data_IF_786422329801
#
_entry.id   IF_786422329801
#
_cell.length_a   1.000
_cell.length_b   1.000
_cell.length_c   1.000
_cell.angle_alpha   90.00
_cell.angle_beta   90.00
_cell.angle_gamma   90.00
#
_symmetry.space_group_name_H-M   'P 1'
#
loop_
_entity.id
_entity.type
_entity.pdbx_description
1 polymer ?
#
# COMPACT_ATOMS: atom_id res chain seq x y z
N UNK A 1 16.23 5.03 -8.30
CA UNK A 1 15.21 5.22 -8.48
C UNK A 1 13.83 4.57 -7.40
N UNK A 2 13.05 5.35 -7.76
CA UNK A 2 11.86 5.18 -6.61
C UNK A 2 10.48 4.30 -7.18
N UNK A 3 10.30 3.38 -7.27
CA UNK A 3 8.80 2.41 -8.05
C UNK A 3 7.64 2.83 -7.02
N UNK A 4 6.74 3.33 -7.28
CA UNK A 4 5.49 3.61 -6.86
C UNK A 4 4.25 2.65 -7.12
N UNK A 5 3.46 2.43 -6.10
CA UNK A 5 2.22 1.72 -6.34
C UNK A 5 0.82 2.91 -6.28
N UNK A 6 -0.19 2.59 -7.19
CA UNK A 6 -1.45 3.18 -6.76
C UNK A 6 -2.20 2.62 -6.46
N UNK A 7 -2.60 2.32 -4.91
CA UNK A 7 -3.85 1.78 -4.66
C UNK A 7 -4.74 2.00 -4.51
N UNK A 8 -5.69 1.87 -5.45
CA UNK A 8 -7.43 2.56 -5.70
C UNK A 8 -8.33 1.68 -4.50
N UNK A 9 -8.76 2.58 -3.95
CA UNK A 9 -9.64 2.37 -3.22
C UNK A 9 -11.62 2.63 -3.97
N UNK A 10 -12.23 2.10 -4.15
CA UNK A 10 -13.12 1.21 -4.70
C UNK A 10 -14.52 1.97 -3.56
N UNK A 11 -15.83 3.13 -4.37
CA UNK A 11 -16.37 3.32 -3.57
C UNK A 11 -16.11 4.33 -2.33
N UNK A 12 -14.92 5.27 -2.18
CA UNK A 12 -14.04 5.89 -1.26
C UNK A 12 -14.34 7.23 -1.51
N UNK A 13 -15.16 7.48 -1.99
CA UNK A 13 -16.28 9.07 -2.11
C UNK A 13 -16.64 9.50 -0.92
N UNK A 14 -17.28 9.02 -0.10
CA UNK A 14 -17.73 8.79 1.21
C UNK A 14 -16.84 8.44 1.76
N UNK A 15 -15.22 8.37 2.09
CA UNK A 15 -14.52 7.77 2.78
C UNK A 15 -14.30 8.18 4.79
N UNK A 16 -14.37 7.14 5.05
CA UNK A 16 -14.84 7.37 6.51
C UNK A 16 -13.30 8.04 7.08
N UNK A 17 -13.81 8.95 7.87
CA UNK A 17 -12.57 9.93 8.69
C UNK A 17 -11.71 8.48 9.09
N UNK A 18 -12.07 7.78 9.94
CA UNK A 18 -11.18 6.91 10.61
C UNK A 18 -9.93 6.30 9.61
N UNK A 19 -10.71 6.06 8.40
CA UNK A 19 -9.51 5.77 7.14
C UNK A 19 -8.26 6.50 7.24
N UNK A 20 -9.01 7.55 7.22
CA UNK A 20 -7.45 9.10 7.07
C UNK A 20 -6.36 9.15 8.02
N UNK A 21 -7.53 8.77 9.32
CA UNK A 21 -6.89 8.92 10.68
C UNK A 21 -6.00 7.88 10.63
N UNK A 22 -5.94 6.28 9.97
CA UNK A 22 -5.01 5.26 9.84
C UNK A 22 -4.18 5.66 9.15
N UNK A 23 -4.47 6.36 7.86
CA UNK A 23 -3.03 6.54 6.84
C UNK A 23 -2.20 7.81 7.30
N UNK A 24 -3.08 8.77 7.98
CA UNK A 24 -1.66 9.69 8.77
C UNK A 24 -1.33 9.31 9.99
N UNK A 25 -1.72 7.86 10.52
CA UNK A 25 -0.70 7.28 11.62
C UNK A 25 0.38 6.61 11.34
N UNK A 26 0.02 5.77 9.97
CA UNK A 26 0.92 5.11 9.29
C UNK A 26 2.23 5.96 8.59
N UNK A 27 1.97 6.86 8.30
CA UNK A 27 2.94 8.24 8.12
C UNK A 27 3.60 9.11 8.58
N UNK A 28 3.16 9.07 10.02
CA UNK A 28 3.61 9.48 11.18
C UNK A 28 4.49 8.62 12.00
N UNK A 29 4.33 7.30 11.63
CA UNK A 29 4.77 6.26 12.17
C UNK A 29 5.67 5.48 11.36
N UNK A 30 6.11 5.85 10.48
CA UNK A 30 7.08 4.81 9.76
C UNK A 30 8.05 4.19 10.18
N UNK A 31 7.81 2.94 9.84
CA UNK A 31 8.98 2.17 10.23
C UNK A 31 9.72 1.33 9.27
N UNK A 32 10.97 1.05 8.74
CA UNK A 32 11.94 1.06 8.29
C UNK A 32 11.51 -0.73 7.29
N UNK A 33 10.71 -1.48 8.76
CA UNK A 33 9.86 -2.52 8.41
C UNK A 33 8.43 -2.50 7.34
N UNK A 34 7.78 -1.54 7.11
CA UNK A 34 6.70 -1.29 6.83
C UNK A 34 6.95 -0.73 5.41
N UNK A 35 5.78 -0.68 4.54
CA UNK A 35 5.52 -0.04 3.05
C UNK A 35 5.53 1.36 3.73
N UNK A 36 5.96 2.33 2.95
CA UNK A 36 6.14 3.80 3.32
C UNK A 36 4.97 4.35 2.37
N UNK A 37 3.80 5.44 2.87
CA UNK A 37 2.99 5.70 2.37
C UNK A 37 3.68 7.24 2.43
N UNK A 38 3.78 7.92 0.72
CA UNK A 38 3.96 9.05 0.32
C UNK A 38 2.48 9.97 0.38
N UNK A 39 1.73 9.46 0.55
CA UNK A 39 0.45 10.06 0.26
C UNK A 39 -1.29 9.72 -0.30
N UNK A 40 -2.01 10.72 -0.30
CA UNK A 40 -3.48 10.30 -0.71
C UNK A 40 -3.49 11.01 -2.03
N UNK A 41 -4.05 10.45 -3.26
CA UNK A 41 -4.66 11.04 -4.46
C UNK A 41 -6.07 10.87 -4.99
N UNK A 42 -6.32 11.11 -5.86
CA UNK A 42 -7.58 10.94 -6.38
C UNK A 42 -7.69 10.69 -7.83
N UNK A 43 -8.37 9.42 -8.21
CA UNK A 43 -8.45 8.95 -9.37
C UNK A 43 -9.36 9.97 -10.68
N UNK A 44 -8.76 10.48 -11.68
CA UNK A 44 -9.26 11.62 -12.06
C UNK A 44 -10.86 10.97 -12.96
N UNK A 45 -11.18 9.71 -13.49
CA UNK A 45 -11.63 9.19 -13.81
C UNK A 45 -13.43 8.67 -13.20
N UNK A 46 -12.83 8.13 -11.79
CA UNK A 46 -14.06 7.54 -11.06
C UNK A 46 -14.22 8.75 -9.66
N UNK A 47 -12.92 9.66 -9.55
CA UNK A 47 -13.35 10.49 -8.03
C UNK A 47 -12.87 9.80 -6.99
N UNK A 48 -12.44 8.26 -7.17
CA UNK A 48 -11.96 7.66 -6.25
C UNK A 48 -10.94 8.02 -5.46
N UNK A 49 -10.49 7.96 -4.31
CA UNK A 49 -9.14 8.03 -3.88
C UNK A 49 -8.25 6.98 -3.88
N UNK A 50 -7.04 6.96 -3.88
CA UNK A 50 -6.06 6.42 -4.49
C UNK A 50 -5.07 6.55 -3.40
N UNK A 51 -4.18 5.53 -2.38
CA UNK A 51 -3.35 5.87 -1.94
C UNK A 51 -1.93 5.28 -2.78
N UNK A 52 -0.48 6.49 -2.47
CA UNK A 52 0.53 6.42 -3.36
C UNK A 52 1.54 5.60 -2.30
N UNK A 53 2.41 4.57 -2.62
CA UNK A 53 2.79 4.04 -1.86
C UNK A 53 4.11 3.52 -2.79
N UNK A 54 4.87 2.57 -1.84
CA UNK A 54 6.63 2.11 -2.07
C UNK A 54 5.92 0.83 -2.61
N UNK A 55 6.72 0.79 -3.85
CA UNK A 55 6.33 -0.81 -4.50
C UNK A 55 7.17 -2.10 -4.43
N UNK A 56 6.23 -2.71 -3.63
CA UNK A 56 6.68 -4.29 -3.77
C UNK A 56 7.08 -4.65 -4.72
N UNK A 57 8.70 -4.97 -5.27
CA UNK A 57 9.18 -5.83 -6.51
C UNK A 57 8.78 -7.26 -5.96
N UNK A 58 8.80 -7.31 -4.79
CA UNK A 58 8.72 -8.90 -4.18
C UNK A 58 7.52 -9.14 -4.36
N UNK A 59 6.06 -8.47 -4.52
CA UNK A 59 5.04 -8.55 -3.96
C UNK A 59 4.84 -8.99 -2.90
N UNK A 60 3.82 -9.46 -2.49
CA UNK A 60 3.14 -10.15 -1.10
C UNK A 60 4.09 -11.38 -0.07
N UNK A 61 4.75 -11.18 0.50
CA UNK A 61 5.42 -11.91 1.46
C UNK A 61 4.62 -13.38 1.24
N UNK A 62 3.35 -13.50 1.09
CA UNK A 62 2.55 -14.92 0.76
C UNK A 62 2.71 -15.37 -0.32
N UNK A 63 3.00 -14.84 -1.50
CA UNK A 63 3.42 -14.87 -2.90
C UNK A 63 4.23 -15.76 -2.58
N UNK A 64 5.68 -14.94 -2.26
CA UNK A 64 7.33 -15.18 -2.02
C UNK A 64 7.31 -16.54 -1.34
N UNK A 65 6.90 -17.08 -0.33
CA UNK A 65 6.52 -17.64 0.39
C UNK A 65 6.16 -18.98 -0.37
N UNK A 66 5.08 -18.97 -1.47
CA UNK A 66 4.50 -20.07 -2.05
C UNK A 66 5.10 -20.89 -3.25
N UNK A 67 6.20 -19.27 -3.69
CA UNK A 67 6.89 -19.34 -4.89
C UNK A 67 8.29 -20.37 -4.55
N UNK A 68 8.60 -20.16 -3.07
CA UNK A 68 9.72 -20.73 -2.92
C UNK A 68 9.55 -21.38 -1.80
N UNK A 69 8.65 -22.33 -1.70
CA UNK A 69 8.42 -23.04 -1.02
C UNK A 69 9.78 -24.36 -1.01
N UNK A 70 9.51 -24.66 -1.69
CA UNK A 70 10.43 -26.13 -2.36
C UNK A 70 11.85 -25.93 -1.96
N UNK A 71 12.21 -24.40 -1.90
CA UNK A 71 14.14 -24.11 -1.95
C UNK A 71 14.55 -23.69 -0.18
N UNK A 72 13.25 -23.76 0.56
CA UNK A 72 13.35 -23.44 1.95
C UNK A 72 13.93 -24.38 2.24
N UNK A 73 14.88 -24.17 3.25
CA UNK A 73 15.21 -25.59 4.32
C UNK A 73 14.82 -25.28 5.98
N UNK A 74 14.34 -24.62 6.06
CA UNK A 74 13.12 -24.11 7.31
C UNK A 74 12.96 -25.36 8.45
#
# INVERSE_FOLDING_TARGET
QIDICLKGLDNSKDIKQKFLEKVKNQYKHESNSAIAIYGITKNPKDSNYMIVIEYAKQGSLRNLLNCKYNELNW
#
